data_IF_695552479125
#
_entry.id   IF_695552479125
#
_cell.length_a   1.000
_cell.length_b   1.000
_cell.length_c   1.000
_cell.angle_alpha   90.00
_cell.angle_beta   90.00
_cell.angle_gamma   90.00
#
_symmetry.space_group_name_H-M   'P 1'
#
loop_
_entity.id
_entity.type
_entity.pdbx_description
1 polymer ?
#
# COMPACT_ATOMS: atom_id res chain seq x y z
N UNK A 1 -14.30 -9.63 0.23
CA UNK A 1 -14.66 -9.16 1.64
C UNK A 1 -12.83 -8.89 2.28
N UNK A 2 -12.89 -7.46 3.10
CA UNK A 2 -11.74 -7.41 3.94
C UNK A 2 -12.05 -7.47 5.52
N UNK A 3 -10.64 -8.91 5.61
CA UNK A 3 -10.90 -8.94 7.11
C UNK A 3 -10.63 -8.12 7.87
N UNK A 4 -9.80 -7.09 7.50
CA UNK A 4 -9.84 -6.19 8.18
C UNK A 4 -10.53 -5.68 9.14
N UNK A 5 -11.54 -5.11 8.18
CA UNK A 5 -13.02 -4.56 8.25
C UNK A 5 -13.13 -4.98 9.35
N UNK A 6 -13.67 -6.53 9.41
CA UNK A 6 -14.66 -7.03 9.70
C UNK A 6 -13.97 -7.43 11.81
N UNK A 7 -12.51 -7.91 11.49
CA UNK A 7 -12.04 -7.91 12.40
C UNK A 7 -11.85 -6.62 13.65
N UNK A 8 -11.78 -5.26 13.20
CA UNK A 8 -11.58 -3.97 13.76
C UNK A 8 -12.67 -4.07 14.73
N UNK A 9 -12.44 -3.72 16.57
CA UNK A 9 -13.22 -4.07 17.43
C UNK A 9 -14.04 -2.48 17.56
N UNK A 10 -13.43 -0.95 16.50
CA UNK A 10 -13.92 -0.01 16.61
C UNK A 10 -14.90 0.83 15.55
N UNK A 11 -14.60 -0.50 15.02
CA UNK A 11 -15.08 0.20 13.48
C UNK A 11 -14.40 1.02 12.59
N UNK A 12 -13.07 1.60 13.06
CA UNK A 12 -12.09 2.45 12.51
C UNK A 12 -12.15 1.96 10.90
N UNK A 13 -11.82 0.72 10.89
CA UNK A 13 -11.83 0.20 9.50
C UNK A 13 -13.02 0.02 8.65
N UNK A 14 -13.10 0.69 7.62
CA UNK A 14 -14.77 0.16 6.82
C UNK A 14 -14.81 0.44 5.80
N UNK A 15 -15.89 -0.52 4.68
CA UNK A 15 -15.70 -0.32 3.42
C UNK A 15 -16.76 0.92 3.30
N UNK A 16 -16.28 1.81 2.03
CA UNK A 16 -17.11 2.84 1.52
C UNK A 16 -17.81 2.13 1.00
N UNK A 17 -19.07 2.82 0.21
CA UNK A 17 -20.13 2.38 -1.12
C UNK A 17 -19.79 2.72 -2.19
N UNK A 18 -18.10 3.01 -2.48
CA UNK A 18 -17.70 2.41 -4.25
C UNK A 18 -16.52 1.50 -3.85
N UNK A 19 -17.01 0.97 -2.39
CA UNK A 19 -15.87 -0.62 -2.67
C UNK A 19 -14.73 -0.25 -2.02
N UNK A 20 -14.25 1.09 -1.96
CA UNK A 20 -12.93 1.29 -0.99
C UNK A 20 -12.92 0.77 0.15
N UNK A 21 -11.79 0.13 0.62
CA UNK A 21 -11.17 0.18 2.28
C UNK A 21 -10.98 1.32 3.02
N UNK A 22 -11.59 1.89 3.67
CA UNK A 22 -10.55 3.34 4.09
C UNK A 22 -10.48 3.32 5.91
N UNK A 23 -10.15 4.26 6.19
CA UNK A 23 -10.00 4.26 8.13
C UNK A 23 -10.30 5.77 8.09
N UNK A 24 -10.85 5.77 9.42
CA UNK A 24 -10.63 7.11 10.57
C UNK A 24 -9.65 6.45 11.63
N UNK A 25 -8.72 7.50 11.57
CA UNK A 25 -7.96 7.48 12.73
C UNK A 25 -8.76 7.86 14.16
N UNK A 26 -9.47 9.42 14.38
CA UNK A 26 -10.07 9.36 15.52
C UNK A 26 -10.88 8.02 16.11
N UNK A 27 -11.32 7.07 15.63
CA UNK A 27 -11.76 5.49 16.02
C UNK A 27 -10.98 4.27 16.30
N UNK A 28 -9.18 4.51 15.82
CA UNK A 28 -8.71 3.75 15.91
C UNK A 28 -7.67 3.87 17.18
N UNK A 29 -7.45 2.56 17.88
CA UNK A 29 -7.15 2.22 19.23
C UNK A 29 -5.92 1.55 19.52
N UNK A 30 -5.33 1.63 17.88
CA UNK A 30 -3.63 0.77 17.52
C UNK A 30 -3.49 -0.34 18.08
N UNK A 31 -4.27 -0.98 18.01
CA UNK A 31 -4.97 -2.59 18.64
C UNK A 31 -4.53 -3.79 17.73
N UNK A 32 -3.46 -3.14 16.58
CA UNK A 32 -2.94 -4.00 15.46
C UNK A 32 -3.42 -5.14 14.51
N UNK A 33 -4.56 -5.80 14.75
CA UNK A 33 -5.96 -6.66 14.68
C UNK A 33 -5.75 -6.68 12.88
N UNK A 34 -6.09 -5.60 12.74
CA UNK A 34 -5.91 -5.62 11.10
C UNK A 34 -5.08 -5.70 10.48
N UNK A 35 -3.98 -5.62 10.92
CA UNK A 35 -2.28 -6.10 10.07
C UNK A 35 -2.49 -7.57 10.42
N UNK A 36 -3.09 -8.48 11.96
CA UNK A 36 -2.42 -9.66 11.73
C UNK A 36 -3.49 -10.42 10.72
N UNK A 37 -4.95 -9.09 10.32
CA UNK A 37 -5.84 -10.23 9.82
C UNK A 37 -5.45 -10.14 8.12
N UNK A 38 -4.98 -9.15 7.86
CA UNK A 38 -4.56 -8.98 6.63
C UNK A 38 -3.47 -9.74 5.59
N UNK A 39 -3.77 -10.54 4.90
CA UNK A 39 -3.16 -12.02 4.65
C UNK A 39 -1.93 -11.06 3.38
N UNK A 40 -2.27 -9.69 2.93
CA UNK A 40 -1.13 -8.93 1.96
C UNK A 40 -0.55 -8.03 2.61
N UNK A 41 -0.30 -7.71 3.79
CA UNK A 41 0.37 -6.98 4.51
C UNK A 41 0.62 -5.46 4.39
N UNK A 42 -0.84 -5.39 3.90
CA UNK A 42 -1.28 -3.79 3.30
C UNK A 42 -1.39 -2.82 4.68
N UNK A 43 -1.21 -3.17 6.17
CA UNK A 43 -1.65 -2.18 6.91
C UNK A 43 -0.15 -2.14 8.04
N UNK A 44 0.37 -0.84 7.93
CA UNK A 44 1.16 -0.36 9.27
C UNK A 44 0.12 0.55 9.99
N UNK A 45 0.85 0.81 10.94
CA UNK A 45 1.18 1.71 12.47
C UNK A 45 1.54 2.88 12.11
N UNK A 46 0.43 4.64 11.99
CA UNK A 46 1.82 5.26 11.07
C UNK A 46 2.39 6.09 13.09
N UNK A 47 3.28 6.22 12.92
CA UNK A 47 4.27 6.25 14.36
C UNK A 47 3.90 7.48 14.85
N UNK A 48 3.24 8.28 14.06
CA UNK A 48 3.20 9.97 14.75
C UNK A 48 1.24 9.74 14.91
N UNK A 49 0.82 9.10 14.76
CA UNK A 49 -0.89 8.62 15.46
C UNK A 49 -1.00 7.46 16.30
N UNK A 50 -0.05 6.89 15.76
CA UNK A 50 -0.11 5.64 16.13
C UNK A 50 -1.55 4.72 16.46
N UNK A 51 -2.20 4.96 14.74
CA UNK A 51 -3.12 4.31 14.54
C UNK A 51 -2.86 3.41 13.09
N UNK A 52 -3.81 2.22 12.39
CA UNK A 52 -3.46 1.98 11.48
C UNK A 52 -3.61 2.96 10.13
N UNK A 53 -2.76 2.42 9.47
CA UNK A 53 -3.16 3.08 8.20
C UNK A 53 -2.46 2.43 6.94
N UNK A 54 -2.85 2.31 5.75
CA UNK A 54 -2.81 1.64 4.63
C UNK A 54 -3.20 2.77 3.17
N UNK A 55 -2.96 1.91 2.15
CA UNK A 55 -3.48 2.76 0.55
C UNK A 55 -5.23 2.77 1.00
N UNK A 56 -5.58 3.92 1.21
CA UNK A 56 -7.30 3.96 0.62
C UNK A 56 -7.28 4.45 -0.48
N UNK A 57 -6.59 3.97 -1.75
CA UNK A 57 -7.16 4.45 -2.92
C UNK A 57 -6.89 6.56 -3.17
N UNK A 58 -6.21 7.03 -2.73
CA UNK A 58 -7.06 8.43 -2.97
C UNK A 58 -8.01 8.40 -2.41
N UNK A 59 -8.84 8.11 -1.61
CA UNK A 59 -10.28 8.53 -1.77
C UNK A 59 -10.44 9.50 -1.84
N UNK A 60 -9.69 11.03 -1.09
CA UNK A 60 -10.00 12.59 -1.09
C UNK A 60 -9.82 12.69 -2.83
N UNK A 61 -9.40 12.40 -3.51
CA UNK A 61 -8.98 12.50 -4.77
C UNK A 61 -10.46 12.14 -5.72
N UNK A 62 -10.69 10.82 -5.28
CA UNK A 62 -12.01 10.11 -6.93
C UNK A 62 -13.29 11.34 -5.72
N UNK A 63 -13.09 11.47 -4.73
CA UNK A 63 -14.11 12.30 -4.11
C UNK A 63 -14.66 13.19 -5.18
N UNK A 64 -13.23 14.20 -5.39
CA UNK A 64 -13.31 15.28 -5.96
C UNK A 64 -13.22 15.03 -7.59
N UNK A 65 -13.20 13.78 -8.08
CA UNK A 65 -13.04 13.73 -9.68
C UNK A 65 -12.06 13.27 -9.96
N UNK A 66 -10.88 13.36 -9.28
CA UNK A 66 -9.51 12.86 -10.44
C UNK A 66 -9.26 11.41 -9.66
N UNK A 67 -8.06 10.95 -10.59
CA UNK A 67 -7.63 9.56 -10.30
C UNK A 67 -6.48 9.19 -9.12
N UNK A 68 -6.60 8.81 -9.59
CA UNK A 68 -5.44 7.95 -7.86
C UNK A 68 -3.63 8.81 -8.21
N UNK A 69 -3.26 9.36 -7.24
CA UNK A 69 -1.85 9.94 -7.53
C UNK A 69 -0.82 9.36 -8.02
N UNK A 70 -0.50 7.57 -7.76
CA UNK A 70 -0.28 6.68 -8.34
C UNK A 70 -0.01 6.48 -9.82
N UNK A 71 -1.04 6.65 -10.46
CA UNK A 71 -2.06 6.35 -11.53
C UNK A 71 -1.51 7.54 -12.30
N UNK A 72 -1.71 8.78 -12.19
CA UNK A 72 -1.47 10.22 -12.59
C UNK A 72 0.39 9.97 -12.68
N UNK A 73 1.08 9.95 -11.78
CA UNK A 73 2.21 10.16 -12.66
C UNK A 73 3.13 9.06 -12.87
N UNK A 74 2.22 7.66 -13.40
CA UNK A 74 2.94 6.48 -13.80
C UNK A 74 3.19 6.62 -15.55
N UNK A 75 4.44 6.94 -15.82
CA UNK A 75 4.45 7.76 -17.31
C UNK A 75 4.37 6.22 -18.24
N UNK A 76 4.65 5.02 -18.19
CA UNK A 76 3.75 4.02 -18.96
C UNK A 76 2.64 3.52 -18.77
N UNK A 77 1.77 4.10 -17.76
CA UNK A 77 0.42 3.59 -17.75
C UNK A 77 0.34 2.28 -17.44
N UNK A 78 1.38 1.68 -16.73
CA UNK A 78 1.44 0.65 -15.63
C UNK A 78 0.59 0.51 -14.80
N UNK A 79 -0.13 1.54 -14.20
CA UNK A 79 -1.36 1.70 -13.10
C UNK A 79 -2.02 1.79 -13.86
N UNK A 80 -3.30 1.58 -13.49
CA UNK A 80 -4.70 1.37 -14.30
C UNK A 80 -5.76 1.51 -13.25
N UNK A 81 -6.49 2.65 -13.25
CA UNK A 81 -7.81 2.69 -12.50
C UNK A 81 -9.22 2.96 -12.57
N UNK A 82 -10.00 2.31 -12.17
CA UNK A 82 -12.28 2.72 -12.52
C UNK A 82 -12.80 1.43 -12.09
N UNK A 83 -13.68 2.16 -12.57
CA UNK A 83 -14.86 1.00 -11.88
C UNK A 83 -14.68 -0.18 -12.56
N UNK A 84 -15.04 -1.72 -11.69
CA UNK A 84 -14.66 -3.06 -12.21
C UNK A 84 -16.24 -3.30 -12.79
N UNK A 85 -17.33 -2.48 -12.21
CA UNK A 85 -18.57 -2.63 -12.43
C UNK A 85 -18.96 -1.66 -13.74
N UNK A 86 -18.57 -1.41 -14.22
CA UNK A 86 -18.99 -0.28 -14.98
C UNK A 86 -18.16 -0.98 -16.32
N UNK A 87 -18.83 -1.69 -17.43
CA UNK A 87 -18.53 -2.05 -18.29
C UNK A 87 -17.66 -1.46 -19.31
N UNK A 88 -18.22 -0.68 -19.25
CA UNK A 88 -17.25 0.46 -20.41
C UNK A 88 -16.04 1.31 -19.46
N UNK A 89 -15.66 1.01 -18.56
CA UNK A 89 -14.53 1.80 -18.24
C UNK A 89 -13.14 0.26 -18.53
N UNK A 90 -12.38 1.45 -18.83
CA UNK A 90 -10.97 0.52 -19.23
C UNK A 90 -10.73 -0.37 -19.00
N UNK A 91 -11.15 -0.14 -17.35
CA UNK A 91 -10.40 -1.54 -16.56
C UNK A 91 -10.84 -2.93 -16.81
N UNK A 92 -12.80 -2.83 -16.68
CA UNK A 92 -13.60 -3.58 -16.94
C UNK A 92 -13.19 -4.86 -18.50
N UNK A 93 -12.71 -3.60 -19.57
CA UNK A 93 -12.31 -4.39 -20.71
C UNK A 93 -11.07 -4.88 -20.61
N UNK A 94 -10.44 -4.28 -20.06
CA UNK A 94 -8.57 -5.16 -19.98
C UNK A 94 -8.64 -6.34 -19.20
N UNK A 95 -9.68 -6.55 -17.78
CA UNK A 95 -9.92 -7.53 -17.00
C UNK A 95 -10.69 -8.80 -17.97
N UNK A 96 -11.40 -8.50 -18.71
CA UNK A 96 -12.36 -9.53 -19.98
C UNK A 96 -11.46 -9.84 -21.04
N UNK A 97 -10.57 -9.11 -21.33
CA UNK A 97 -9.68 -9.44 -22.77
C UNK A 97 -8.23 -9.77 -22.51
N UNK A 98 -7.91 -9.55 -20.89
CA UNK A 98 -6.45 -10.30 -20.81
C UNK A 98 -6.73 -11.34 -19.45
N UNK A 99 -5.60 -12.06 -19.55
CA UNK A 99 -5.63 -12.83 -18.72
C UNK A 99 -4.72 -12.44 -17.01
N UNK A 100 -5.55 -11.92 -16.59
CA UNK A 100 -5.53 -11.30 -15.05
C UNK A 100 -5.40 -12.11 -14.28
N UNK A 101 -4.28 -11.69 -13.10
CA UNK A 101 -4.28 -12.78 -11.83
C UNK A 101 -4.49 -11.78 -11.00
N UNK A 102 -4.93 -12.27 -9.70
CA UNK A 102 -5.04 -11.86 -8.11
C UNK A 102 -4.25 -12.35 -7.04
N UNK A 103 -3.56 -11.52 -6.62
CA UNK A 103 -2.42 -12.39 -5.07
C UNK A 103 -3.23 -13.07 -4.23
N UNK A 104 -2.51 -14.29 -4.07
CA UNK A 104 -3.20 -14.55 -3.04
C UNK A 104 -4.94 -15.68 -3.38
N UNK A 105 -5.14 -15.77 -4.09
CA UNK A 105 -6.39 -16.19 -4.34
C UNK A 105 -6.94 -17.38 -3.53
N UNK A 106 -6.23 -18.12 -2.80
CA UNK A 106 -6.56 -19.67 -2.09
C UNK A 106 -6.65 -18.91 -0.52
N UNK A 107 -6.70 -17.23 -0.59
CA UNK A 107 -7.21 -17.07 0.64
C UNK A 107 -9.16 -16.53 0.94
N UNK A 108 -9.20 -16.80 -0.87
CA UNK A 108 -10.83 -16.13 -0.95
C UNK A 108 -11.37 -14.77 -0.48
N UNK A 109 -10.74 -14.06 -0.43
CA UNK A 109 -10.83 -12.30 0.22
C UNK A 109 -11.08 -11.27 -1.50
N UNK A 110 -11.40 -12.14 -2.90
CA UNK A 110 -11.86 -11.26 -3.26
C UNK A 110 -11.13 -9.96 -3.97
N UNK A 111 -9.81 -9.72 -3.82
CA UNK A 111 -8.72 -8.32 -4.33
C UNK A 111 -9.31 -7.67 -5.57
N UNK A 112 -9.28 -6.76 -5.75
CA UNK A 112 -9.35 -6.04 -6.72
C UNK A 112 -8.34 -5.55 -7.58
N UNK A 113 -6.98 -5.85 -7.17
CA UNK A 113 -6.10 -5.14 -7.88
C UNK A 113 -5.65 -6.63 -8.36
N UNK A 114 -5.78 -6.27 -10.01
CA UNK A 114 -5.12 -7.50 -10.81
C UNK A 114 -3.89 -7.12 -11.67
N UNK A 115 -3.01 -8.24 -11.86
CA UNK A 115 -1.92 -8.33 -12.72
C UNK A 115 -2.24 -8.48 -14.10
N UNK A 116 -1.53 -8.13 -15.23
CA UNK A 116 -1.48 -8.33 -16.24
C UNK A 116 -0.59 -8.89 -16.52
N UNK A 117 -0.25 -10.01 -17.34
CA UNK A 117 0.84 -11.00 -18.05
C UNK A 117 1.75 -11.36 -16.54
N UNK A 118 1.09 -11.83 -15.48
CA UNK A 118 2.21 -12.27 -14.76
C UNK A 118 1.96 -13.78 -14.07
N UNK A 119 2.61 -14.32 -13.57
CA UNK A 119 3.06 -15.28 -12.96
C UNK A 119 2.60 -15.64 -11.76
N UNK A 120 1.92 -17.02 -11.32
CA UNK A 120 1.53 -16.84 -9.56
C UNK A 120 3.10 -16.85 -8.61
N UNK A 121 4.15 -17.27 -9.20
CA UNK A 121 5.85 -17.17 -8.76
C UNK A 121 6.02 -15.73 -8.61
N UNK A 122 5.87 -14.76 -9.64
CA UNK A 122 5.68 -13.54 -9.22
C UNK A 122 4.87 -12.73 -8.18
N UNK A 123 3.89 -13.15 -8.25
CA UNK A 123 2.91 -12.93 -7.04
C UNK A 123 2.98 -12.94 -5.40
N UNK A 124 3.62 -14.16 -5.63
CA UNK A 124 3.73 -14.76 -4.44
C UNK A 124 5.72 -14.48 -3.91
N UNK A 125 5.62 -13.77 -2.85
CA UNK A 125 7.27 -13.21 -2.37
C UNK A 125 7.70 -14.47 -1.69
N UNK A 126 7.13 -15.33 -1.21
CA UNK A 126 7.64 -16.98 -0.50
C UNK A 126 8.29 -17.65 -1.72
N UNK A 127 7.61 -17.30 -3.06
CA UNK A 127 8.16 -18.72 -4.36
C UNK A 127 9.68 -17.91 -5.09
N UNK A 128 9.79 -16.72 -4.27
CA UNK A 128 10.88 -15.94 -5.15
C UNK A 128 12.32 -16.72 -4.29
N UNK A 129 13.27 -16.88 -5.19
CA UNK A 129 14.57 -17.78 -4.19
C UNK A 129 15.02 -16.33 -3.59
N UNK A 130 15.36 -16.06 -2.41
CA UNK A 130 16.08 -15.29 -1.58
C UNK A 130 17.39 -15.30 -1.90
N UNK A 131 18.06 -14.26 -2.64
CA UNK A 131 19.66 -14.31 -2.52
C UNK A 131 20.01 -12.93 -1.74
N UNK A 132 19.23 -12.62 -0.51
CA UNK A 132 19.66 -11.90 0.19
C UNK A 132 19.50 -10.37 -0.81
N UNK A 133 19.20 -9.89 -1.29
CA UNK A 133 19.55 -8.97 -1.99
C UNK A 133 17.86 -8.18 -2.06
N UNK A 134 17.07 -8.13 -1.51
CA UNK A 134 15.86 -7.58 -1.43
C UNK A 134 16.37 -5.88 -1.32
N UNK A 135 15.79 -5.08 -2.34
CA UNK A 135 15.88 -3.72 -2.82
C UNK A 135 15.22 -3.52 -1.50
N UNK A 136 14.30 -3.64 -0.66
CA UNK A 136 13.78 -2.74 0.67
C UNK A 136 14.74 -3.54 2.10
N UNK A 137 15.13 -4.71 1.81
CA UNK A 137 15.87 -5.13 3.49
C UNK A 137 17.45 -5.67 2.99
N UNK A 138 17.93 -5.20 4.17
CA UNK A 138 19.27 -5.93 4.31
C UNK A 138 19.18 -6.90 5.04
N UNK A 139 18.99 -8.16 4.59
CA UNK A 139 18.93 -9.43 5.85
C UNK A 139 19.68 -9.22 7.08
N UNK A 140 21.08 -9.11 7.10
CA UNK A 140 21.71 -9.46 8.32
C UNK A 140 21.12 -8.56 9.54
N UNK A 141 20.10 -7.24 9.89
CA UNK A 141 19.50 -6.71 10.72
C UNK A 141 17.91 -6.54 10.23
N UNK A 142 17.44 -7.15 9.82
CA UNK A 142 16.06 -7.13 9.33
C UNK A 142 15.51 -5.24 9.34
N UNK A 143 16.80 -4.49 9.28
CA UNK A 143 16.38 -3.56 8.69
C UNK A 143 15.71 -2.86 6.90
N UNK A 144 15.17 -2.54 6.96
CA UNK A 144 14.18 -1.97 5.49
C UNK A 144 15.32 -1.13 5.05
N UNK A 145 15.48 -1.53 3.67
CA UNK A 145 15.85 0.06 2.88
C UNK A 145 16.10 1.42 2.85
N UNK A 146 14.32 1.31 3.19
CA UNK A 146 13.94 3.06 3.76
C UNK A 146 14.68 2.86 4.70
N UNK A 147 14.71 2.54 5.98
CA UNK A 147 14.88 2.96 6.97
C UNK A 147 16.65 3.28 6.74
N UNK A 148 17.28 2.82 6.35
CA UNK A 148 18.79 3.11 5.86
C UNK A 148 18.76 4.55 4.78
N UNK A 149 17.79 4.46 4.18
CA UNK A 149 17.93 6.05 3.72
C UNK A 149 17.44 6.96 4.35
N UNK A 150 16.58 6.89 5.12
CA UNK A 150 15.75 7.72 6.19
C UNK A 150 17.16 8.21 7.37
N UNK A 151 17.58 7.57 7.77
CA UNK A 151 18.69 7.51 8.77
C UNK A 151 20.31 8.03 8.01
N UNK A 152 20.54 7.95 6.80
CA UNK A 152 21.24 8.50 6.10
C UNK A 152 20.92 9.69 5.92
N UNK A 153 19.33 10.44 5.46
CA UNK A 153 19.33 11.25 4.49
C UNK A 153 18.90 12.09 6.75
N UNK A 154 18.63 11.88 7.78
CA UNK A 154 18.70 12.51 9.04
C UNK A 154 19.93 12.70 9.31
N UNK A 155 21.01 12.11 9.42
CA UNK A 155 22.66 12.65 9.66
C UNK A 155 22.83 13.84 8.47
N UNK A 156 22.25 13.69 7.23
CA UNK A 156 22.51 14.76 6.30
C UNK A 156 21.82 15.58 6.03
N UNK A 157 21.00 16.21 7.33
CA UNK A 157 20.11 16.83 7.81
C UNK A 157 20.59 17.72 9.14
N UNK A 158 21.25 16.77 9.78
CA UNK A 158 21.71 17.53 11.08
C UNK A 158 23.07 17.97 10.83
N UNK A 159 24.03 17.15 9.76
CA UNK A 159 24.66 17.78 9.28
C UNK A 159 24.90 19.47 8.79
N UNK A 160 24.11 19.47 7.70
CA UNK A 160 23.71 20.81 7.36
C UNK A 160 23.45 21.82 8.24
N UNK A 161 22.07 21.40 9.09
CA UNK A 161 22.07 22.30 10.50
C UNK A 161 23.22 22.70 11.31
N UNK A 162 24.61 21.60 11.26
CA UNK A 162 25.71 22.33 12.42
C UNK A 162 26.35 22.95 11.26
N UNK A 163 26.53 23.26 9.98
CA UNK A 163 26.86 23.97 9.15
C UNK A 163 26.59 25.69 8.93
N UNK A 164 24.87 25.23 9.35
CA UNK A 164 24.73 26.52 9.17
C UNK A 164 24.62 27.56 10.58
N UNK A 165 24.90 26.63 11.76
CA UNK A 165 24.96 27.34 13.18
C UNK A 165 26.69 27.58 13.29
N UNK A 166 27.72 27.06 12.35
CA UNK A 166 29.05 27.39 12.72
C UNK A 166 28.95 28.69 11.62
N UNK A 167 27.93 28.90 10.46
CA UNK A 167 28.15 29.93 9.87
C UNK A 167 27.54 31.56 10.28
N UNK A 168 26.87 31.35 11.77
CA UNK A 168 26.18 32.21 12.07
C UNK A 168 27.00 32.67 13.38
N UNK A 169 27.90 31.86 14.28
CA UNK A 169 28.99 32.59 14.85
C UNK A 169 29.74 33.32 14.28
#
# INVERSE_FOLDING_TARGET
>A
DAPCVEICPTTALYTRSDGIVDFDNDRCIGCKSCMQACPYDALYIDPNTNTAAKCNYCAHKLDGGYEPACVIVCPVEAIISGDIEDPDSKISRLIDSQDTKVRKPEKHTGPNLHYIDTSNQMLDPSATNYDGNYIWSEQSKGVGHYAKYAEQKSAETDADNLLIQLAME
#
